data_IF_262443563014
#
_entry.id   IF_262443563014
#
_cell.length_a   1.000
_cell.length_b   1.000
_cell.length_c   1.000
_cell.angle_alpha   90.00
_cell.angle_beta   90.00
_cell.angle_gamma   90.00
#
_symmetry.space_group_name_H-M   'P 1'
#
loop_
_entity.id
_entity.type
_entity.pdbx_description
1 polymer ?
#
# COMPACT_ATOMS: atom_id res chain seq x y z
N UNK A 1 -16.65 -43.51 8.90
CA UNK A 1 -16.27 -41.66 8.47
C UNK A 1 -15.88 -41.37 7.17
N UNK A 2 -17.04 -40.65 6.24
CA UNK A 2 -16.22 -40.16 5.02
C UNK A 2 -15.41 -39.46 5.09
N UNK A 3 -14.17 -39.72 4.22
CA UNK A 3 -13.18 -38.50 4.08
C UNK A 3 -13.37 -37.89 3.22
N UNK A 4 -13.86 -36.01 3.64
CA UNK A 4 -13.36 -34.79 2.36
C UNK A 4 -12.65 -34.97 1.80
N UNK A 5 -12.86 -35.52 0.52
CA UNK A 5 -11.65 -34.82 -0.60
C UNK A 5 -11.46 -33.50 -0.99
N UNK A 6 -10.16 -33.20 -0.23
CA UNK A 6 -9.89 -32.15 0.18
C UNK A 6 -9.70 -31.13 -1.34
N UNK A 7 -9.70 -31.39 -2.92
CA UNK A 7 -9.67 -31.18 -3.70
C UNK A 7 -10.97 -30.63 -4.35
N UNK A 8 -12.22 -30.47 -3.34
CA UNK A 8 -13.14 -29.83 -3.76
C UNK A 8 -13.38 -28.11 -2.74
N UNK A 9 -12.36 -27.87 -1.60
CA UNK A 9 -12.04 -26.74 -1.42
C UNK A 9 -11.77 -25.26 -2.23
N UNK A 10 -12.36 -24.84 -2.94
CA UNK A 10 -11.97 -23.34 -3.46
C UNK A 10 -11.64 -22.33 -2.17
N UNK A 11 -10.75 -22.03 -2.08
CA UNK A 11 -10.63 -20.81 -0.91
C UNK A 11 -11.39 -19.58 -1.70
N UNK A 12 -12.64 -19.70 -0.60
CA UNK A 12 -13.98 -18.17 -0.93
C UNK A 12 -13.08 -17.13 -0.55
N UNK A 13 -11.63 -17.03 0.12
CA UNK A 13 -11.22 -15.63 0.99
C UNK A 13 -9.73 -16.01 -0.25
N UNK A 14 -9.45 -14.55 -0.59
CA UNK A 14 -8.04 -14.12 -1.21
C UNK A 14 -6.84 -14.49 -0.10
N UNK A 15 -5.98 -14.98 -0.50
CA UNK A 15 -4.66 -15.19 0.21
C UNK A 15 -4.27 -14.03 0.96
N UNK A 16 -3.69 -14.48 2.12
CA UNK A 16 -3.27 -13.25 3.12
C UNK A 16 -2.35 -12.36 2.33
N UNK A 17 -1.26 -12.83 1.37
CA UNK A 17 -0.46 -11.86 0.31
C UNK A 17 -1.89 -11.25 -0.11
N UNK A 18 -2.46 -11.34 -1.08
CA UNK A 18 -3.59 -10.79 -2.14
C UNK A 18 -4.02 -10.08 -1.14
N UNK A 19 -4.65 -10.07 0.30
CA UNK A 19 -5.49 -9.14 1.18
C UNK A 19 -4.23 -8.33 1.55
N UNK A 20 -3.07 -8.18 1.95
CA UNK A 20 -2.51 -7.04 1.96
C UNK A 20 -1.71 -6.29 1.08
N UNK A 21 -1.97 -7.21 -0.21
CA UNK A 21 -1.46 -6.40 -1.91
C UNK A 21 -2.28 -5.23 -1.99
N UNK A 22 -3.65 -5.86 -1.52
CA UNK A 22 -5.20 -4.98 -2.14
C UNK A 22 -4.89 -3.83 -0.65
N UNK A 23 -4.93 -4.06 0.70
CA UNK A 23 -4.93 -2.84 1.57
C UNK A 23 -3.99 -1.90 1.43
N UNK A 24 -2.57 -1.96 0.98
CA UNK A 24 -1.23 -1.54 0.58
C UNK A 24 -1.98 -0.45 -0.74
N UNK A 25 -2.66 -0.95 -1.76
CA UNK A 25 -3.11 -0.65 -2.91
C UNK A 25 -4.12 1.02 -2.08
N UNK A 26 -5.23 0.10 -1.53
CA UNK A 26 -6.25 1.22 -0.92
C UNK A 26 -5.55 2.24 0.07
N UNK A 27 -4.35 1.84 0.35
CA UNK A 27 -3.51 3.06 1.11
C UNK A 27 -2.77 3.85 0.18
N UNK A 28 -2.25 3.87 -1.08
CA UNK A 28 -1.85 4.10 -2.01
C UNK A 28 -3.13 5.27 -2.57
N UNK A 29 -3.98 4.92 -2.79
CA UNK A 29 -5.33 5.27 -3.40
C UNK A 29 -5.55 6.39 -2.44
N UNK A 30 -5.68 6.05 -1.11
CA UNK A 30 -6.29 7.21 0.19
C UNK A 30 -5.06 8.38 -0.08
N UNK A 31 -3.66 7.80 -0.01
CA UNK A 31 -2.61 9.11 -0.41
C UNK A 31 -2.95 9.52 -1.39
N UNK A 32 -2.80 9.05 -2.58
CA UNK A 32 -3.20 9.95 -3.39
C UNK A 32 -4.43 10.90 -3.99
N UNK A 33 -5.32 10.73 -3.65
CA UNK A 33 -6.66 11.46 -3.00
C UNK A 33 -6.39 12.27 -1.98
N UNK A 34 -5.56 12.43 -1.18
CA UNK A 34 -5.23 13.29 -0.36
C UNK A 34 -4.28 14.42 -0.68
N UNK A 35 -2.88 13.87 -1.97
CA UNK A 35 -2.34 15.27 -2.73
C UNK A 35 -3.26 15.67 -4.23
N UNK A 36 -4.27 15.51 -3.82
CA UNK A 36 -5.40 16.02 -4.86
C UNK A 36 -5.24 15.63 -6.17
N UNK A 37 -4.81 14.31 -6.47
CA UNK A 37 -4.68 13.17 -7.61
C UNK A 37 -3.52 13.91 -8.32
N UNK A 38 -2.46 13.93 -7.83
CA UNK A 38 -0.96 14.13 -8.50
C UNK A 38 -1.09 13.86 -10.22
N UNK A 39 -1.46 14.60 -11.14
CA UNK A 39 -0.83 14.19 -12.21
C UNK A 39 0.62 14.69 -12.68
N UNK A 40 1.29 13.56 -13.37
CA UNK A 40 2.70 14.00 -13.29
C UNK A 40 3.59 13.02 -12.82
N UNK A 41 5.00 13.64 -13.05
CA UNK A 41 5.85 12.44 -12.63
C UNK A 41 6.76 13.41 -11.19
N UNK A 42 6.23 14.59 -11.05
CA UNK A 42 7.21 15.09 -10.00
C UNK A 42 7.06 13.96 -8.91
N UNK A 43 6.32 13.63 -8.29
CA UNK A 43 6.37 12.66 -7.21
C UNK A 43 7.60 11.59 -7.23
N UNK A 44 7.97 11.37 -8.64
CA UNK A 44 9.09 10.32 -9.22
C UNK A 44 10.02 10.49 -8.62
N UNK A 45 10.53 11.33 -8.80
CA UNK A 45 12.12 11.57 -8.41
C UNK A 45 12.23 12.14 -6.40
N UNK A 46 10.98 12.22 -5.97
CA UNK A 46 10.98 12.28 -4.34
C UNK A 46 10.69 10.93 -4.17
N UNK A 47 9.27 9.93 -4.37
CA UNK A 47 9.35 8.83 -4.00
C UNK A 47 9.53 7.48 -4.64
N UNK A 48 10.15 8.05 -5.61
CA UNK A 48 10.05 6.63 -7.02
C UNK A 48 11.66 6.25 -6.14
N UNK A 49 11.69 4.88 -6.83
CA UNK A 49 13.02 4.24 -6.90
C UNK A 49 14.01 4.12 -8.52
N UNK A 50 13.06 5.16 -9.21
CA UNK A 50 13.80 5.22 -10.70
C UNK A 50 13.07 4.55 -12.03
N UNK A 51 11.89 3.45 -11.42
CA UNK A 51 11.52 2.69 -12.72
C UNK A 51 10.22 3.18 -12.89
N UNK A 52 9.39 3.67 -11.54
CA UNK A 52 7.86 4.57 -11.94
C UNK A 52 7.55 5.80 -13.26
N UNK A 53 6.18 5.15 -13.78
CA UNK A 53 6.10 5.52 -14.69
C UNK A 53 5.67 7.15 -14.77
N UNK A 54 4.90 7.45 -13.19
CA UNK A 54 4.16 8.33 -13.32
C UNK A 54 4.19 8.37 -11.53
N UNK A 55 3.33 9.75 -11.03
CA UNK A 55 2.73 9.86 -9.73
C UNK A 55 2.51 8.74 -8.78
N UNK A 56 1.47 8.52 -9.01
CA UNK A 56 0.96 7.30 -9.29
C UNK A 56 1.28 6.08 -8.69
N UNK A 57 1.94 5.65 -10.02
CA UNK A 57 3.23 4.40 -9.45
C UNK A 57 3.88 4.64 -8.53
N UNK A 58 4.90 5.35 -8.14
CA UNK A 58 5.58 6.24 -7.64
C UNK A 58 4.76 6.33 -5.96
N UNK A 59 3.81 6.20 -5.80
CA UNK A 59 2.42 6.45 -4.34
C UNK A 59 2.93 4.99 -3.99
N UNK A 60 2.58 4.42 -5.42
CA UNK A 60 1.80 2.70 -5.00
C UNK A 60 3.18 2.05 -4.72
N UNK A 61 4.33 2.37 -5.50
CA UNK A 61 5.69 1.89 -4.61
C UNK A 61 6.35 2.08 -3.65
N UNK A 62 6.50 3.32 -3.45
CA UNK A 62 6.76 3.85 -1.99
C UNK A 62 5.81 3.43 -0.93
N UNK A 63 4.34 3.04 -0.72
CA UNK A 63 3.80 2.66 0.12
C UNK A 63 4.09 1.04 0.00
N UNK A 64 4.31 0.23 -1.44
CA UNK A 64 4.39 -1.05 -1.12
C UNK A 64 5.74 -1.32 -0.16
N UNK A 65 7.33 -0.65 -0.32
CA UNK A 65 8.21 -0.40 -0.08
C UNK A 65 8.21 -0.24 1.48
N UNK A 66 7.18 0.58 2.18
CA UNK A 66 6.53 0.42 3.57
C UNK A 66 5.63 -0.57 4.18
N UNK A 67 5.78 -1.34 3.44
CA UNK A 67 4.69 -2.46 3.88
C UNK A 67 4.70 -2.89 5.51
N UNK A 68 6.15 -3.19 5.67
CA UNK A 68 6.15 -3.94 7.17
C UNK A 68 5.86 -2.79 8.08
N UNK A 69 6.15 -1.35 7.90
CA UNK A 69 6.10 -0.04 8.88
C UNK A 69 4.78 -0.02 8.99
N UNK A 70 3.99 -0.57 7.57
CA UNK A 70 2.54 0.06 7.41
C UNK A 70 1.62 -1.05 8.92
N UNK A 71 2.12 -2.28 8.56
CA UNK A 71 1.79 -3.72 9.52
C UNK A 71 2.35 -3.22 10.82
N UNK A 72 3.31 -2.85 11.26
CA UNK A 72 3.90 -2.49 12.62
C UNK A 72 3.00 -1.53 13.27
N UNK A 73 2.40 -0.58 12.41
CA UNK A 73 1.79 0.72 13.07
C UNK A 73 0.20 0.22 13.41
N UNK A 74 0.08 -0.33 12.14
CA UNK A 74 -1.83 -1.11 12.55
C UNK A 74 -1.67 -2.41 13.72
N UNK A 75 -0.63 -2.84 13.87
CA UNK A 75 -0.20 -3.84 15.49
C UNK A 75 -0.27 -2.87 16.61
N UNK A 76 0.06 -1.73 16.40
CA UNK A 76 0.49 -0.75 17.62
C UNK A 76 -1.05 -0.26 17.66
N UNK A 77 -2.07 -0.18 17.31
CA UNK A 77 -3.59 0.63 17.14
C UNK A 77 -3.27 1.82 16.44
N UNK A 78 -2.39 2.34 15.62
CA UNK A 78 -2.16 3.78 15.08
C UNK A 78 -2.47 3.63 13.43
N UNK A 79 -3.37 4.99 13.04
CA UNK A 79 -3.80 4.56 11.67
C UNK A 79 -2.68 4.59 10.80
N UNK A 80 -2.44 3.89 9.62
CA UNK A 80 -1.43 3.44 8.71
C UNK A 80 -1.71 4.76 7.70
N UNK A 81 -2.72 5.14 7.22
CA UNK A 81 -2.82 6.31 6.48
C UNK A 81 -2.60 7.67 6.94
N UNK A 82 -2.49 7.73 8.44
CA UNK A 82 -2.34 9.08 9.12
C UNK A 82 -0.18 8.84 9.08
N UNK A 83 -0.24 7.94 9.46
CA UNK A 83 1.24 7.54 9.80
C UNK A 83 2.24 7.56 8.06
N UNK A 84 1.45 7.23 7.03
CA UNK A 84 1.45 7.32 5.84
C UNK A 84 1.74 8.79 5.05
N UNK A 85 0.87 9.78 6.01
CA UNK A 85 0.78 10.88 5.50
C UNK A 85 1.95 11.48 6.21
N UNK A 86 1.84 11.91 7.67
CA UNK A 86 2.64 12.56 8.00
C UNK A 86 3.94 12.09 7.80
N UNK A 87 4.76 10.87 7.72
CA UNK A 87 5.74 10.38 6.79
C UNK A 87 6.46 10.88 5.35
N UNK A 88 5.20 11.38 4.79
CA UNK A 88 5.21 12.18 3.13
C UNK A 88 5.49 13.39 3.30
N UNK A 89 4.58 14.19 4.26
CA UNK A 89 4.61 15.81 4.77
C UNK A 89 5.62 16.13 5.27
N UNK A 90 6.72 15.02 5.97
CA UNK A 90 8.04 15.17 6.01
C UNK A 90 9.72 15.22 5.48
N UNK A 91 8.71 14.06 4.33
CA UNK A 91 9.71 14.36 2.91
C UNK A 91 9.31 15.34 2.19
N UNK A 92 8.68 16.01 2.10
CA UNK A 92 8.54 17.12 1.16
C UNK A 92 8.62 18.65 1.84
N UNK A 93 8.63 18.52 2.91
CA UNK A 93 9.48 19.78 3.96
C UNK A 93 10.63 19.76 3.73
N UNK A 94 11.46 18.66 3.65
CA UNK A 94 12.66 18.89 3.86
C UNK A 94 13.51 19.05 2.31
#
# INVERSE_FOLDING_TARGET
MKLIKRDNVTPLHPSMEDREHKYLKHLASAMSHYLENPHGTELVCILGSGYEKDNRHALETWVAYHRNEVFEKRLEGRSSLDYLIEKLESLLAN
#
